data_IF_891089410953
#
_entry.id   IF_891089410953
#
_cell.length_a   1.000
_cell.length_b   1.000
_cell.length_c   1.000
_cell.angle_alpha   90.00
_cell.angle_beta   90.00
_cell.angle_gamma   90.00
#
_symmetry.space_group_name_H-M   'P 1'
#
loop_
_entity.id
_entity.type
_entity.pdbx_description
1 polymer ?
#
# COMPACT_ATOMS: atom_id res chain seq x y z
N UNK A 1 -10.92 2.45 37.51
CA UNK A 1 -9.71 2.45 36.47
C UNK A 1 -10.28 1.03 35.81
N UNK A 2 -11.20 0.56 35.68
CA UNK A 2 -11.36 -0.85 34.95
C UNK A 2 -11.71 -0.96 33.45
N UNK A 3 -12.43 0.12 32.78
CA UNK A 3 -12.74 -0.03 31.92
C UNK A 3 -12.14 0.26 30.56
N UNK A 4 -11.14 1.06 31.01
CA UNK A 4 -10.28 1.81 30.11
C UNK A 4 -9.33 0.38 29.22
N UNK A 5 -8.82 -0.80 29.97
CA UNK A 5 -8.50 -2.18 30.02
C UNK A 5 -9.03 -3.13 28.83
N UNK A 6 -10.26 -3.10 28.66
CA UNK A 6 -10.89 -3.63 28.13
C UNK A 6 -11.40 -3.84 26.73
N UNK A 7 -11.28 -2.59 26.27
CA UNK A 7 -11.41 -1.99 25.04
C UNK A 7 -10.09 -1.96 24.26
N UNK A 8 -8.61 -1.84 24.86
CA UNK A 8 -7.37 -1.52 24.25
C UNK A 8 -7.42 -3.53 23.97
N UNK A 9 -7.82 -4.07 24.98
CA UNK A 9 -7.55 -5.79 24.82
C UNK A 9 -8.89 -6.22 23.61
N UNK A 10 -9.83 -5.05 23.40
CA UNK A 10 -10.54 -5.91 21.65
C UNK A 10 -10.63 -5.41 20.52
N UNK A 11 -9.48 -3.96 20.95
CA UNK A 11 -9.30 -3.23 19.34
C UNK A 11 -7.93 -4.37 18.85
N UNK A 12 -7.16 -4.29 19.50
CA UNK A 12 -6.13 -5.01 19.13
C UNK A 12 -5.93 -5.82 18.48
N UNK A 13 -6.52 -7.01 18.85
CA UNK A 13 -6.81 -8.23 18.08
C UNK A 13 -7.42 -8.74 17.45
N UNK A 14 -9.00 -7.46 17.57
CA UNK A 14 -9.45 -7.03 15.88
C UNK A 14 -8.78 -6.88 14.96
N UNK A 15 -7.72 -5.37 15.13
CA UNK A 15 -6.82 -5.15 14.10
C UNK A 15 -6.05 -6.05 13.87
N UNK A 16 -5.10 -7.18 14.29
CA UNK A 16 -4.82 -7.83 14.24
C UNK A 16 -4.96 -9.08 13.81
N UNK A 17 -6.52 -9.49 13.70
CA UNK A 17 -7.65 -10.53 13.14
C UNK A 17 -7.17 -10.23 11.68
N UNK A 18 -7.96 -8.73 11.44
CA UNK A 18 -8.02 -8.64 10.41
C UNK A 18 -6.92 -7.91 9.59
N UNK A 19 -5.33 -8.03 10.03
CA UNK A 19 -3.92 -7.91 9.14
C UNK A 19 -4.22 -9.56 8.42
N UNK A 20 -4.53 -10.76 9.79
CA UNK A 20 -4.25 -12.33 9.63
C UNK A 20 -5.39 -12.30 8.78
N UNK A 21 -6.18 -11.87 8.52
CA UNK A 21 -7.09 -12.46 7.57
C UNK A 21 -6.86 -12.27 6.26
N UNK A 22 -6.56 -10.48 6.27
CA UNK A 22 -6.14 -9.94 4.68
C UNK A 22 -5.02 -10.73 4.00
N UNK A 23 -3.93 -11.18 4.92
CA UNK A 23 -2.82 -11.95 4.42
C UNK A 23 -3.59 -13.42 4.20
N UNK A 24 -4.09 -14.40 4.87
CA UNK A 24 -4.56 -15.15 4.95
C UNK A 24 -4.92 -15.57 3.31
N UNK A 25 -6.40 -14.31 3.09
CA UNK A 25 -7.16 -14.13 2.01
C UNK A 25 -5.65 -14.01 1.23
N UNK A 26 -4.92 -13.23 0.68
CA UNK A 26 -4.01 -13.00 0.21
C UNK A 26 -3.43 -14.43 -0.33
N UNK A 27 -2.66 -15.16 0.26
CA UNK A 27 -2.15 -16.38 0.73
C UNK A 27 -3.06 -17.79 -0.16
N UNK A 28 -4.56 -17.36 0.26
CA UNK A 28 -5.36 -18.21 -1.22
C UNK A 28 -5.06 -17.88 -1.83
N UNK A 29 -5.45 -16.46 -2.28
CA UNK A 29 -5.82 -16.18 -3.31
C UNK A 29 -4.13 -16.79 -4.37
N UNK A 30 -3.21 -16.34 -3.83
CA UNK A 30 -2.15 -16.75 -4.69
C UNK A 30 -2.46 -18.23 -5.31
N UNK A 31 -2.23 -19.03 -3.70
CA UNK A 31 -2.20 -20.22 -4.15
C UNK A 31 -3.49 -21.23 -4.75
N UNK A 32 -4.18 -20.20 -5.22
CA UNK A 32 -5.63 -20.51 -6.19
C UNK A 32 -5.15 -20.28 -7.86
N UNK A 33 -6.17 -20.75 -8.35
CA UNK A 33 -5.94 -20.92 -10.00
C UNK A 33 -6.72 -19.49 -10.72
N UNK A 34 -6.42 -18.49 -9.12
CA UNK A 34 -7.22 -17.23 -9.74
C UNK A 34 -5.86 -16.41 -9.07
N UNK A 35 -4.79 -16.72 -8.68
CA UNK A 35 -3.49 -16.53 -8.59
C UNK A 35 -3.15 -15.62 -9.88
N UNK A 36 -3.07 -15.61 -10.76
CA UNK A 36 -3.02 -15.00 -12.01
C UNK A 36 -3.68 -13.43 -11.87
N UNK A 37 -4.95 -13.53 -11.40
CA UNK A 37 -5.32 -12.02 -10.74
C UNK A 37 -4.70 -11.13 -10.19
N UNK A 38 -3.53 -11.58 -9.61
CA UNK A 38 -2.69 -10.53 -8.79
C UNK A 38 -1.36 -10.26 -9.48
N UNK A 39 -1.18 -10.74 -10.89
CA UNK A 39 -0.50 -10.65 -12.02
C UNK A 39 -0.78 -9.33 -12.70
N UNK A 40 -0.36 -9.07 -13.97
CA UNK A 40 -1.02 -7.80 -14.85
C UNK A 40 -1.42 -8.78 -16.40
N UNK A 41 -1.29 -9.73 -16.92
CA UNK A 41 -1.51 -10.74 -17.78
C UNK A 41 -3.14 -10.77 -18.40
N UNK A 42 -3.23 -10.99 -19.59
CA UNK A 42 -4.18 -11.17 -20.64
C UNK A 42 -5.53 -11.98 -20.01
N UNK A 43 -5.82 -11.84 -18.48
CA UNK A 43 -6.80 -12.48 -17.82
C UNK A 43 -8.44 -12.16 -18.06
N UNK A 44 -8.67 -11.50 -19.33
CA UNK A 44 -10.24 -10.86 -19.98
C UNK A 44 -10.34 -12.07 -21.22
N UNK A 45 -9.36 -13.07 -21.40
CA UNK A 45 -9.09 -14.43 -22.21
C UNK A 45 -9.96 -15.49 -21.77
N UNK A 46 -9.44 -16.19 -21.09
CA UNK A 46 -10.10 -17.36 -20.33
C UNK A 46 -10.18 -17.19 -18.59
N UNK A 47 -11.09 -18.57 -18.30
CA UNK A 47 -11.52 -18.90 -17.10
C UNK A 47 -12.67 -18.26 -16.73
N UNK A 48 -12.95 -17.92 -15.22
CA UNK A 48 -14.27 -18.02 -14.48
C UNK A 48 -14.49 -16.09 -14.42
N UNK A 49 -13.61 -15.69 -14.51
CA UNK A 49 -13.79 -14.10 -14.82
C UNK A 49 -14.02 -13.65 -16.43
N UNK A 50 -14.17 -14.93 -17.43
CA UNK A 50 -14.17 -14.39 -18.70
C UNK A 50 -15.87 -15.00 -18.28
N UNK A 51 -16.43 -15.48 -18.15
CA UNK A 51 -17.57 -15.78 -17.65
C UNK A 51 -18.01 -14.63 -17.05
N UNK A 52 -17.92 -14.60 -15.86
CA UNK A 52 -18.43 -12.81 -14.76
C UNK A 52 -18.44 -12.01 -15.49
N UNK A 53 -17.54 -11.52 -16.76
CA UNK A 53 -17.17 -10.57 -17.90
C UNK A 53 -18.05 -10.58 -18.55
N UNK A 54 -18.73 -11.62 -19.21
CA UNK A 54 -19.66 -11.91 -20.14
C UNK A 54 -21.49 -11.79 -19.38
N UNK A 55 -21.36 -12.42 -18.42
CA UNK A 55 -22.20 -12.03 -17.33
C UNK A 55 -22.95 -10.67 -17.06
N UNK A 56 -21.98 -9.95 -16.67
CA UNK A 56 -22.65 -8.42 -16.28
C UNK A 56 -22.67 -7.24 -17.49
N UNK A 57 -23.04 -6.54 -17.36
CA UNK A 57 -23.38 -5.52 -18.46
C UNK A 57 -21.92 -4.23 -18.42
N UNK A 58 -20.88 -4.28 -19.26
CA UNK A 58 -19.84 -3.95 -19.13
C UNK A 58 -18.65 -4.75 -18.12
N UNK A 59 -18.87 -6.05 -17.99
CA UNK A 59 -18.47 -6.84 -17.26
C UNK A 59 -16.64 -6.76 -17.50
N UNK A 60 -16.56 -6.51 -18.87
CA UNK A 60 -14.97 -6.17 -19.61
C UNK A 60 -14.06 -5.06 -18.81
N UNK A 61 -15.20 -3.77 -18.02
CA UNK A 61 -14.54 -2.53 -17.00
C UNK A 61 -14.52 -3.23 -16.21
N UNK A 62 -15.72 -3.25 -15.34
CA UNK A 62 -15.81 -3.11 -14.28
C UNK A 62 -15.74 -4.44 -13.11
N UNK A 63 -15.91 -5.55 -13.62
CA UNK A 63 -15.13 -6.95 -13.14
C UNK A 63 -13.61 -6.41 -12.99
N UNK A 64 -12.59 -6.27 -13.56
CA UNK A 64 -11.34 -6.03 -13.78
C UNK A 64 -10.91 -4.43 -11.99
N UNK A 65 -12.00 -3.77 -12.50
CA UNK A 65 -11.62 -2.60 -11.53
C UNK A 65 -12.19 -2.81 -10.33
N UNK A 66 -13.02 -3.64 -10.37
CA UNK A 66 -13.49 -4.18 -8.81
C UNK A 66 -12.83 -5.33 -8.26
N UNK A 67 -11.64 -5.84 -9.08
CA UNK A 67 -10.89 -6.90 -8.40
C UNK A 67 -9.79 -6.42 -8.16
N UNK A 68 -9.30 -5.30 -9.05
CA UNK A 68 -8.23 -4.52 -8.30
C UNK A 68 -8.43 -3.95 -7.23
N UNK A 69 -9.75 -3.37 -7.19
CA UNK A 69 -9.68 -2.42 -5.89
C UNK A 69 -9.76 -3.07 -4.58
N UNK A 70 -10.10 -4.01 -4.83
CA UNK A 70 -10.21 -5.62 -3.69
C UNK A 70 -8.93 -5.75 -3.46
N UNK A 71 -7.84 -6.15 -4.62
CA UNK A 71 -6.51 -6.75 -3.98
C UNK A 71 -5.67 -5.64 -3.62
N UNK A 72 -5.93 -4.25 -4.03
CA UNK A 72 -5.22 -2.72 -3.48
C UNK A 72 -5.44 -2.53 -2.23
N UNK A 73 -7.12 -2.87 -1.65
CA UNK A 73 -7.87 -3.41 -0.65
C UNK A 73 -6.87 -3.82 0.51
N UNK A 74 -6.83 -5.26 0.16
CA UNK A 74 -6.28 -6.66 0.69
C UNK A 74 -4.56 -6.18 1.12
N UNK A 75 -4.09 -5.74 -0.32
CA UNK A 75 -2.86 -5.15 0.20
C UNK A 75 -2.41 -4.09 1.19
N UNK A 76 -3.82 -2.96 0.88
CA UNK A 76 -3.25 -2.28 1.71
C UNK A 76 -3.73 -2.32 3.40
N UNK A 77 -4.60 -3.50 4.15
CA UNK A 77 -4.65 -3.69 4.93
C UNK A 77 -3.96 -4.66 5.51
N UNK A 78 -3.49 -5.62 4.53
CA UNK A 78 -2.02 -6.62 5.22
C UNK A 78 -1.08 -5.78 5.50
N UNK A 79 -0.34 -4.56 4.83
CA UNK A 79 0.94 -4.62 4.73
C UNK A 79 0.81 -2.64 5.33
N UNK A 80 -0.15 -2.04 5.29
CA UNK A 80 -0.08 -0.58 5.21
C UNK A 80 -0.79 -0.57 6.57
N UNK A 81 -1.79 -0.83 6.89
CA UNK A 81 -2.43 -0.84 8.10
C UNK A 81 -1.79 -0.85 9.69
N UNK A 82 -0.92 -2.73 9.79
CA UNK A 82 -0.12 -2.43 10.75
C UNK A 82 0.89 -1.25 11.19
N UNK A 83 1.03 -0.61 9.98
CA UNK A 83 2.13 0.59 10.22
C UNK A 83 1.53 1.88 10.94
N UNK A 84 0.38 2.16 11.14
CA UNK A 84 0.10 2.43 11.93
C UNK A 84 -0.86 2.12 13.31
N UNK A 85 -0.50 0.97 13.95
CA UNK A 85 -0.36 1.02 15.16
C UNK A 85 -0.26 2.02 16.15
N UNK A 86 0.95 2.28 15.85
CA UNK A 86 1.09 4.03 16.90
C UNK A 86 -0.03 4.97 17.29
N UNK A 87 -0.36 5.09 15.70
CA UNK A 87 -1.26 6.36 15.37
C UNK A 87 -2.46 5.56 16.09
N UNK A 88 -3.18 4.14 16.33
CA UNK A 88 -4.33 4.11 16.81
C UNK A 88 -4.00 3.76 18.44
N UNK A 89 -3.22 3.40 18.97
CA UNK A 89 -3.13 3.78 20.52
C UNK A 89 -2.67 4.86 20.89
N UNK A 90 -2.14 6.08 19.97
CA UNK A 90 -1.95 7.51 20.22
C UNK A 90 -3.54 7.83 20.67
N UNK A 91 -4.41 7.54 19.55
CA UNK A 91 -5.88 8.49 19.56
C UNK A 91 -6.62 7.73 20.62
N UNK A 92 -6.07 6.12 20.77
CA UNK A 92 -7.16 5.14 21.57
C UNK A 92 -6.78 5.96 23.11
N UNK A 93 -5.92 6.78 23.66
CA UNK A 93 -5.70 6.71 24.89
C UNK A 93 -6.02 8.32 24.76
N UNK A 94 -5.95 9.14 23.68
CA UNK A 94 -7.06 10.16 24.01
C UNK A 94 -8.64 9.89 23.67
N UNK A 95 -8.94 9.52 22.95
CA UNK A 95 -10.60 8.55 23.76
C UNK A 95 -10.85 7.43 24.61
N UNK A 96 -9.96 7.01 25.30
CA UNK A 96 -10.46 6.05 26.73
C UNK A 96 -11.40 6.16 27.46
N UNK A 97 -11.82 7.34 27.94
CA UNK A 97 -12.41 7.77 28.56
C UNK A 97 -14.70 7.74 28.11
N UNK A 98 -14.09 7.73 26.47
CA UNK A 98 -15.81 8.20 25.64
C UNK A 98 -16.33 6.36 25.37
N UNK A 99 -17.76 6.60 25.25
CA UNK A 99 -18.89 5.59 25.01
C UNK A 99 -18.64 5.01 23.40
N UNK A 100 -18.30 6.22 22.80
CA UNK A 100 -18.30 6.25 21.43
C UNK A 100 -16.74 5.88 21.05
N UNK A 101 -15.73 5.25 21.69
CA UNK A 101 -14.36 4.78 21.47
C UNK A 101 -14.40 4.10 20.30
N UNK A 102 -14.58 2.93 20.28
CA UNK A 102 -14.30 2.00 19.04
C UNK A 102 -15.14 2.92 17.40
N UNK A 103 -16.56 3.31 17.63
CA UNK A 103 -16.90 3.68 16.19
C UNK A 103 -15.86 5.13 16.32
N UNK A 104 -15.58 5.72 16.73
CA UNK A 104 -14.27 6.98 16.65
C UNK A 104 -13.17 6.36 16.07
N UNK A 105 -12.32 4.89 16.06
CA UNK A 105 -11.39 3.90 16.20
C UNK A 105 -11.38 3.39 14.51
N UNK A 106 -12.19 3.28 14.73
CA UNK A 106 -13.27 2.59 12.84
C UNK A 106 -13.16 3.53 12.23
N UNK A 107 -13.45 5.02 12.55
CA UNK A 107 -13.69 6.39 11.32
C UNK A 107 -12.43 6.57 10.95
N UNK A 108 -11.20 6.61 12.40
CA UNK A 108 -10.02 6.72 12.23
C UNK A 108 -9.59 5.86 10.93
N UNK A 109 -9.56 4.30 11.12
CA UNK A 109 -9.05 3.53 10.13
C UNK A 109 -9.95 3.48 8.95
N UNK A 110 -11.03 3.69 8.66
CA UNK A 110 -11.86 3.89 7.51
C UNK A 110 -11.53 5.06 6.35
N UNK A 111 -11.08 6.28 7.78
CA UNK A 111 -10.66 7.41 7.00
C UNK A 111 -9.21 7.30 6.25
N UNK A 112 -8.29 6.49 7.09
CA UNK A 112 -6.19 5.91 6.06
C UNK A 112 -7.01 5.20 4.98
N UNK A 113 -8.10 4.08 5.42
CA UNK A 113 -8.20 2.98 4.16
C UNK A 113 -9.23 3.80 2.58
N UNK A 114 -9.32 5.15 2.93
CA UNK A 114 -9.89 5.78 1.48
C UNK A 114 -8.89 6.39 1.22
N UNK A 115 -7.84 6.88 2.44
CA UNK A 115 -6.50 7.48 1.61
C UNK A 115 -5.67 6.97 0.67
N UNK A 116 -5.89 5.64 1.04
CA UNK A 116 -4.87 4.43 -0.02
C UNK A 116 -6.12 3.97 -0.61
N UNK A 117 -7.53 4.05 -0.85
CA UNK A 117 -8.06 3.45 -1.87
C UNK A 117 -7.98 4.65 -3.21
N UNK A 118 -8.15 5.87 -2.36
CA UNK A 118 -8.07 6.78 -3.30
C UNK A 118 -6.53 7.02 -4.50
N UNK A 119 -5.45 6.74 -3.29
CA UNK A 119 -4.19 6.62 -4.45
C UNK A 119 -4.02 5.14 -4.92
N UNK A 120 -4.86 4.22 -4.79
CA UNK A 120 -5.17 3.17 -5.59
C UNK A 120 -5.48 3.21 -6.68
N UNK A 121 -6.60 4.01 -6.61
CA UNK A 121 -7.20 4.51 -8.02
C UNK A 121 -6.73 5.54 -8.99
N UNK A 122 -6.19 6.44 -8.35
CA UNK A 122 -5.13 7.28 -9.11
C UNK A 122 -4.08 6.47 -9.92
N UNK A 123 -3.06 5.54 -8.62
CA UNK A 123 -2.35 4.96 -9.99
C UNK A 123 -2.63 3.71 -10.67
N UNK A 124 -4.22 3.06 -10.64
CA UNK A 124 -4.52 2.10 -11.80
C UNK A 124 -4.72 3.04 -12.79
N UNK A 125 -5.39 4.21 -12.57
CA UNK A 125 -5.82 5.24 -13.92
C UNK A 125 -4.53 5.45 -14.52
N UNK A 126 -3.87 6.35 -13.93
CA UNK A 126 -2.06 6.25 -14.22
C UNK A 126 -1.58 5.10 -15.01
N UNK A 127 -1.58 4.01 -14.41
CA UNK A 127 -1.17 2.28 -14.96
C UNK A 127 -1.62 2.09 -16.55
N UNK A 128 -2.95 2.66 -16.40
CA UNK A 128 -3.96 2.40 -17.85
C UNK A 128 -3.78 3.23 -19.10
N UNK A 129 -3.25 4.44 -18.41
CA UNK A 129 -3.12 5.67 -19.40
C UNK A 129 -1.71 5.51 -19.96
N UNK A 130 -0.46 5.18 -19.14
CA UNK A 130 0.35 4.63 -19.55
C UNK A 130 0.53 3.41 -20.52
N UNK A 131 -0.16 1.78 -20.47
CA UNK A 131 -0.38 1.10 -21.05
C UNK A 131 -0.99 1.61 -22.09
N UNK A 132 -2.07 2.08 -22.67
CA UNK A 132 -2.84 2.61 -23.77
C UNK A 132 -1.59 3.84 -24.47
N UNK A 133 -1.02 4.89 -23.82
CA UNK A 133 -0.14 5.48 -24.30
C UNK A 133 1.68 4.51 -24.92
N UNK A 134 2.13 3.21 -24.60
CA UNK A 134 2.55 2.28 -24.75
C UNK A 134 2.54 1.85 -26.05
N UNK A 135 1.32 1.16 -25.86
CA UNK A 135 0.23 0.57 -27.40
C UNK A 135 0.54 1.63 -28.40
N UNK A 136 0.49 2.74 -28.34
CA UNK A 136 0.73 3.50 -29.73
C UNK A 136 2.35 3.68 -30.13
N UNK A 137 3.04 3.43 -29.55
CA UNK A 137 4.63 3.28 -29.43
C UNK A 137 5.15 2.25 -29.43
N UNK A 138 5.14 1.03 -30.63
CA UNK A 138 5.71 0.05 -30.84
C UNK A 138 7.56 -0.17 -30.04
N UNK A 139 8.21 0.81 -29.95
CA UNK A 139 9.42 0.79 -29.65
C UNK A 139 9.85 0.31 -28.39
N UNK A 140 8.50 0.87 -26.86
CA UNK A 140 8.36 0.41 -25.90
C UNK A 140 8.08 -0.68 -25.87
N UNK A 141 6.20 -1.42 -26.38
CA UNK A 141 6.68 -2.80 -25.89
C UNK A 141 7.62 -3.79 -26.30
N UNK A 142 9.00 -3.96 -26.67
CA UNK A 142 10.26 -4.38 -26.83
C UNK A 142 10.76 -4.15 -25.92
N UNK A 143 10.99 -3.07 -24.53
CA UNK A 143 11.80 -2.50 -24.66
C UNK A 143 11.17 -2.68 -22.50
N UNK A 144 9.95 -3.71 -22.01
CA UNK A 144 10.18 -3.59 -20.87
C UNK A 144 10.43 -3.71 -19.37
N UNK A 145 11.40 -4.18 -19.63
CA UNK A 145 12.97 -3.83 -18.86
C UNK A 145 13.04 -2.32 -17.98
N UNK A 146 12.99 -1.17 -19.64
CA UNK A 146 12.86 0.29 -18.81
C UNK A 146 11.79 0.71 -18.09
N UNK A 147 10.94 0.00 -17.80
CA UNK A 147 9.56 0.51 -17.07
C UNK A 147 10.27 -0.10 -15.84
N UNK A 148 10.88 -1.03 -15.31
CA UNK A 148 11.04 -1.44 -14.39
C UNK A 148 12.41 -1.32 -13.63
N UNK A 149 13.51 -0.66 -14.85
CA UNK A 149 14.74 0.15 -14.62
C UNK A 149 14.32 1.80 -14.01
N UNK A 150 13.29 2.01 -14.58
CA UNK A 150 12.51 3.42 -14.06
C UNK A 150 12.04 3.75 -13.26
N UNK A 151 11.28 2.69 -12.63
CA UNK A 151 10.27 2.53 -11.49
C UNK A 151 11.10 2.25 -10.25
N UNK A 152 12.07 1.51 -9.91
CA UNK A 152 13.25 1.35 -9.88
C UNK A 152 13.82 2.18 -8.94
N UNK A 153 14.70 3.37 -10.51
CA UNK A 153 15.40 4.27 -10.25
C UNK A 153 14.67 5.50 -9.42
N UNK A 154 13.19 5.44 -9.62
CA UNK A 154 12.09 6.50 -9.24
C UNK A 154 11.89 6.11 -8.17
N UNK A 155 11.44 4.91 -7.42
CA UNK A 155 11.65 4.87 -6.06
C UNK A 155 13.19 4.83 -5.64
N UNK A 156 13.91 4.91 -5.89
CA UNK A 156 15.41 4.60 -5.07
C UNK A 156 15.46 6.05 -4.94
N UNK A 157 15.24 6.98 -6.30
CA UNK A 157 15.26 8.68 -6.46
C UNK A 157 14.63 9.29 -5.11
N UNK A 158 12.80 8.73 -4.85
CA UNK A 158 12.23 8.82 -3.85
C UNK A 158 12.57 8.90 -2.35
N UNK A 159 13.65 8.02 -2.09
CA UNK A 159 13.86 7.84 -1.33
C UNK A 159 14.90 8.64 -0.34
N UNK A 160 15.24 9.75 -1.03
CA UNK A 160 16.19 11.00 -0.94
C UNK A 160 15.19 12.20 -0.99
N UNK A 161 14.06 12.50 -1.00
CA UNK A 161 12.64 13.29 -1.11
C UNK A 161 13.00 14.09 0.16
N UNK A 162 13.13 15.53 -0.12
CA UNK A 162 12.64 15.74 0.91
C UNK A 162 11.00 15.74 1.26
N UNK A 163 10.02 15.27 0.35
CA UNK A 163 8.41 15.03 0.30
C UNK A 163 8.69 13.97 0.88
N UNK A 164 9.33 12.65 1.10
CA UNK A 164 9.52 11.97 1.91
C UNK A 164 9.91 11.85 3.00
N UNK A 165 10.90 12.66 3.27
CA UNK A 165 11.04 12.97 4.74
C UNK A 165 9.85 13.39 5.78
N UNK A 166 9.44 14.79 4.72
CA UNK A 166 8.51 15.41 5.67
C UNK A 166 7.29 14.51 6.14
N UNK A 167 6.87 14.07 5.13
CA UNK A 167 5.60 12.70 5.29
C UNK A 167 5.74 11.89 6.34
N UNK A 168 7.18 11.19 6.01
CA UNK A 168 8.01 10.13 6.93
C UNK A 168 8.20 11.13 8.84
N UNK A 169 8.55 12.26 9.15
CA UNK A 169 8.48 12.80 10.37
C UNK A 169 7.07 13.22 10.74
N UNK A 170 6.05 13.06 10.10
CA UNK A 170 4.78 13.09 10.97
C UNK A 170 3.95 11.56 10.91
N UNK A 171 4.32 10.51 9.97
CA UNK A 171 4.16 9.60 10.70
C UNK A 171 4.55 8.41 11.73
N UNK A 172 6.02 9.48 12.00
CA UNK A 172 6.80 8.32 12.89
C UNK A 172 6.42 9.50 14.40
N UNK A 173 5.70 10.24 14.60
CA UNK A 173 5.38 11.22 15.65
C UNK A 173 3.80 11.57 16.25
N UNK A 174 3.32 10.09 16.06
CA UNK A 174 1.85 9.36 16.37
C UNK A 174 0.76 10.76 17.46
N UNK A 175 1.41 10.62 18.71
CA UNK A 175 0.82 11.39 19.11
C UNK A 175 0.87 12.95 19.54
N UNK A 176 2.06 13.91 18.59
CA UNK A 176 1.99 14.99 18.42
C UNK A 176 0.65 15.22 17.17
N UNK A 177 0.88 14.46 16.47
CA UNK A 177 0.04 14.19 15.51
C UNK A 177 -1.76 14.43 15.57
N UNK A 178 -1.79 13.49 16.49
CA UNK A 178 -3.86 13.50 17.44
C UNK A 178 -3.67 14.45 18.21
N UNK A 179 -2.84 15.27 19.04
CA UNK A 179 -2.81 16.37 19.75
C UNK A 179 -2.93 17.39 18.58
N UNK A 180 -2.32 17.84 17.66
CA UNK A 180 -2.62 18.63 16.71
C UNK A 180 -3.83 19.23 15.69
N UNK A 181 -4.34 17.68 15.70
CA UNK A 181 -5.34 17.19 14.56
C UNK A 181 -6.57 17.48 15.25
N UNK A 182 -6.74 16.78 16.50
CA UNK A 182 -8.33 16.30 17.18
C UNK A 182 -8.57 17.54 18.38
N UNK A 183 -9.31 17.96 17.89
CA UNK A 183 -10.20 19.19 19.18
C UNK A 183 -11.51 18.84 19.35
N UNK A 184 -12.04 17.32 19.37
CA UNK A 184 -13.25 16.49 19.88
C UNK A 184 -14.59 17.32 19.65
N UNK A 185 -14.53 18.05 18.27
CA UNK A 185 -15.86 18.82 17.92
C UNK A 185 -16.12 17.82 17.13
N UNK A 186 -17.19 17.54 16.59
CA UNK A 186 -18.07 17.05 15.45
C UNK A 186 -17.46 15.85 15.08
N UNK A 187 -17.05 14.77 16.49
CA UNK A 187 -15.85 13.71 16.83
C UNK A 187 -15.78 13.04 15.89
N UNK A 188 -16.88 12.58 15.33
CA UNK A 188 -17.12 11.41 14.04
C UNK A 188 -16.61 11.94 13.02
N UNK A 189 -17.03 12.72 12.57
CA UNK A 189 -15.93 13.44 11.14
C UNK A 189 -14.50 13.72 11.44
N UNK A 190 -14.32 14.06 12.69
CA UNK A 190 -12.59 14.83 12.99
C UNK A 190 -12.04 13.15 13.19
N UNK A 191 -12.87 12.27 13.23
CA UNK A 191 -11.63 11.00 13.85
C UNK A 191 -11.63 10.34 11.91
N UNK A 192 -12.38 10.47 11.24
CA UNK A 192 -12.38 10.19 10.05
C UNK A 192 -11.41 10.79 9.20
N UNK A 193 -11.71 12.40 9.45
CA UNK A 193 -10.38 13.34 8.95
C UNK A 193 -9.10 12.92 9.48
N UNK A 194 -9.14 12.82 10.48
CA UNK A 194 -7.59 13.04 11.32
C UNK A 194 -7.29 11.42 10.56
N UNK A 195 -8.07 9.80 10.20
CA UNK A 195 -7.49 8.62 9.58
C UNK A 195 -7.12 9.48 8.03
N UNK A 196 -8.26 9.97 7.59
CA UNK A 196 -7.97 10.12 5.99
C UNK A 196 -6.39 11.59 5.79
N UNK A 197 -6.22 12.28 6.86
CA UNK A 197 -4.98 13.53 7.17
C UNK A 197 -3.83 12.26 7.16
N UNK A 198 -3.51 11.34 7.72
CA UNK A 198 -2.51 10.53 8.40
C UNK A 198 -2.57 9.64 7.34
N UNK A 199 -3.56 9.06 6.90
CA UNK A 199 -3.30 8.21 5.30
C UNK A 199 -2.84 9.04 4.41
N UNK A 200 -2.80 10.58 4.17
CA UNK A 200 -2.17 11.00 3.04
C UNK A 200 -0.69 11.28 3.38
N UNK A 201 -0.10 11.55 4.66
CA UNK A 201 0.82 11.34 4.76
C UNK A 201 1.61 9.80 4.77
N UNK A 202 0.90 8.68 5.39
CA UNK A 202 1.55 8.00 4.66
C UNK A 202 1.80 7.41 3.36
N UNK A 203 0.68 7.65 2.73
CA UNK A 203 0.95 7.57 1.00
C UNK A 203 1.99 8.01 0.70
N UNK A 204 1.99 9.45 1.09
CA UNK A 204 3.29 10.66 1.19
C UNK A 204 4.96 10.01 0.92
N UNK A 205 4.76 9.33 2.08
CA UNK A 205 6.42 9.00 2.26
C UNK A 205 6.76 7.15 1.54
N UNK A 206 5.65 6.26 1.31
CA UNK A 206 5.42 5.42 1.10
C UNK A 206 5.04 4.69 -0.11
N UNK A 207 4.40 5.54 -1.07
CA UNK A 207 3.72 5.46 -2.31
C UNK A 207 4.82 4.65 -3.22
N UNK A 208 5.70 5.57 -3.24
CA UNK A 208 6.66 4.81 -4.66
C UNK A 208 7.30 3.44 -3.97
N UNK A 209 7.65 3.10 -3.01
CA UNK A 209 7.61 1.65 -2.28
C UNK A 209 6.85 0.66 -2.63
N UNK A 210 5.41 1.45 -2.38
CA UNK A 210 4.12 0.53 -2.78
C UNK A 210 4.44 0.29 -3.91
N UNK A 211 4.38 0.99 -5.03
CA UNK A 211 4.31 1.23 -6.83
C UNK A 211 5.48 -0.26 -6.87
N UNK A 212 6.31 -0.53 -5.96
CA UNK A 212 7.86 -1.71 -6.31
C UNK A 212 6.96 -2.79 -6.88
N UNK A 213 5.97 -2.91 -5.56
CA UNK A 213 4.69 -4.31 -6.21
C UNK A 213 4.31 -4.62 -7.45
N UNK A 214 4.36 -3.74 -8.41
CA UNK A 214 3.76 -3.83 -9.85
C UNK A 214 4.87 -4.25 -10.47
N UNK A 215 6.32 -3.89 -10.10
CA UNK A 215 7.24 -4.57 -11.01
C UNK A 215 7.91 -5.88 -10.41
N UNK A 216 7.75 -5.92 -9.10
CA UNK A 216 8.31 -6.88 -8.78
C UNK A 216 7.58 -8.69 -8.44
N UNK A 217 6.37 -8.13 -8.89
CA UNK A 217 5.10 -9.37 -9.06
C UNK A 217 3.97 -9.04 -7.47
N UNK A 218 3.25 -8.66 -7.44
CA UNK A 218 2.20 -8.94 -6.44
C UNK A 218 2.01 -9.78 -6.22
N UNK A 219 1.80 -11.21 -6.83
CA UNK A 219 2.18 -12.17 -6.55
C UNK A 219 3.46 -13.00 -5.48
N UNK A 220 4.19 -12.12 -5.56
CA UNK A 220 4.93 -12.68 -4.85
C UNK A 220 5.08 -12.40 -2.90
N UNK A 221 4.57 -12.95 -2.32
CA UNK A 221 3.94 -12.54 -1.14
C UNK A 221 5.57 -12.82 -0.02
N UNK A 222 6.60 -13.13 -0.53
CA UNK A 222 7.70 -13.08 0.06
C UNK A 222 8.00 -11.30 -0.39
N UNK A 223 8.33 -11.18 -1.43
CA UNK A 223 8.92 -9.61 -2.06
C UNK A 223 7.53 -8.78 -0.61
N UNK A 224 6.41 -8.80 -0.91
CA UNK A 224 5.19 -8.01 -0.07
C UNK A 224 5.52 -8.11 1.37
N UNK A 225 5.69 -9.10 2.16
CA UNK A 225 6.16 -9.17 3.20
C UNK A 225 7.49 -8.47 3.48
N UNK A 226 8.58 -8.82 2.74
CA UNK A 226 10.03 -7.70 2.67
C UNK A 226 9.61 -6.26 2.56
N UNK A 227 8.49 -5.70 1.68
CA UNK A 227 8.46 -4.45 1.65
C UNK A 227 7.53 -3.65 2.62
N UNK A 228 6.82 -4.43 3.18
CA UNK A 228 5.42 -4.44 4.48
C UNK A 228 6.67 -4.65 5.31
N UNK A 229 7.28 -5.07 5.85
CA UNK A 229 8.41 -5.03 7.14
C UNK A 229 9.30 -3.76 7.34
N UNK A 230 9.97 -3.66 5.78
CA UNK A 230 10.86 -2.40 5.96
C UNK A 230 10.18 -0.95 5.76
N UNK A 231 8.81 -0.96 5.47
CA UNK A 231 8.06 0.20 5.52
C UNK A 231 7.62 0.39 6.99
N UNK A 232 7.26 -0.76 8.40
CA UNK A 232 6.92 -0.68 8.93
C UNK A 232 8.13 -0.60 10.10
N UNK A 233 9.28 -0.56 9.93
CA UNK A 233 10.59 -0.54 10.56
C UNK A 233 10.94 1.56 10.05
N UNK A 234 10.61 1.73 8.92
CA UNK A 234 11.10 2.90 8.59
C UNK A 234 10.04 4.17 9.33
N UNK A 235 8.57 3.65 9.99
CA UNK A 235 7.68 4.22 10.17
C UNK A 235 7.71 4.13 11.70
N UNK A 236 8.44 3.11 12.35
CA UNK A 236 7.85 2.66 13.40
C UNK A 236 9.06 2.36 14.75
N UNK A 237 10.31 2.40 13.89
CA UNK A 237 11.33 2.04 14.74
C UNK A 237 12.30 3.58 14.93
N UNK A 238 12.56 3.38 15.62
CA UNK A 238 13.73 4.95 16.61
C UNK A 238 15.21 5.02 15.64
N UNK A 239 15.85 4.13 14.67
CA UNK A 239 16.86 4.40 13.96
C UNK A 239 16.19 4.39 12.30
N UNK A 240 14.86 3.41 12.26
CA UNK A 240 14.23 3.13 10.68
C UNK A 240 14.55 4.57 9.94
N UNK A 241 14.86 5.57 10.34
CA UNK A 241 14.99 6.67 9.07
C UNK A 241 16.65 6.17 8.70
N UNK A 242 16.95 6.21 9.33
CA UNK A 242 18.55 5.37 8.37
C UNK A 242 18.28 4.52 7.32
N UNK A 243 17.14 3.97 7.81
CA UNK A 243 17.38 3.09 6.29
C UNK A 243 16.75 3.39 4.87
N UNK A 244 16.13 4.91 4.75
CA UNK A 244 15.78 5.23 3.24
C UNK A 244 16.92 5.28 2.80
N UNK A 245 18.10 5.92 3.56
CA UNK A 245 19.43 5.91 2.63
C UNK A 245 19.85 4.87 1.88
N UNK A 246 20.26 4.14 2.57
CA UNK A 246 20.72 2.53 2.00
C UNK A 246 19.90 2.12 1.02
N UNK A 247 18.50 2.25 1.34
CA UNK A 247 17.12 1.27 0.50
C UNK A 247 17.82 2.31 -1.04
N UNK A 248 17.48 3.80 -1.10
CA UNK A 248 17.58 4.73 -1.73
C UNK A 248 19.04 3.95 -2.98
N UNK A 249 19.63 3.84 -2.08
CA UNK A 249 21.20 3.46 -3.37
C UNK A 249 20.96 2.27 -3.46
N UNK A 250 20.58 0.91 -2.75
CA UNK A 250 20.39 -0.16 -3.04
C UNK A 250 19.03 -0.52 -4.55
N UNK A 251 18.27 0.23 -4.44
CA UNK A 251 17.48 0.66 -5.53
C UNK A 251 17.56 1.30 -6.80
N UNK A 252 18.47 2.31 -6.88
CA UNK A 252 19.27 3.08 -7.97
C UNK A 252 20.58 2.33 -8.31
N UNK A 253 21.34 1.28 -7.43
CA UNK A 253 22.26 0.40 -7.62
C UNK A 253 21.48 -0.97 -8.40
N UNK A 254 19.91 -1.08 -8.45
CA UNK A 254 19.31 -2.20 -9.12
C UNK A 254 18.83 -1.90 -10.20
N UNK A 255 18.61 -0.61 -10.10
CA UNK A 255 18.20 -0.19 -11.96
C UNK A 255 19.00 0.10 -12.55
N UNK A 256 20.53 0.68 -12.14
CA UNK A 256 21.83 0.95 -12.98
C UNK A 256 22.00 -0.65 -13.16
N UNK A 257 22.02 -1.91 -12.66
CA UNK A 257 22.54 -3.25 -12.92
C UNK A 257 21.63 -3.96 -13.70
N UNK A 258 20.29 -3.63 -13.48
CA UNK A 258 19.20 -4.10 -14.81
C UNK A 258 19.83 -3.50 -15.75
N UNK A 259 19.79 -1.92 -16.23
CA UNK A 259 19.84 -1.32 -17.78
C UNK A 259 21.21 -1.94 -18.17
N UNK A 260 22.61 -2.58 -17.36
CA UNK A 260 23.78 -2.79 -17.49
C UNK A 260 23.50 -4.42 -17.94
N UNK A 261 22.75 -4.91 -17.37
CA UNK A 261 22.59 -6.47 -17.90
C UNK A 261 22.09 -6.46 -19.71
N UNK A 262 20.95 -5.75 -19.41
CA UNK A 262 20.19 -5.50 -21.01
C UNK A 262 21.34 -5.19 -22.34
N UNK A 263 22.11 -3.84 -22.08
CA UNK A 263 23.08 -2.85 -22.62
C UNK A 263 24.13 -3.96 -22.89
N UNK A 264 24.67 -5.18 -22.25
CA UNK A 264 25.88 -6.10 -22.07
C UNK A 264 25.57 -7.16 -22.35
N UNK A 265 24.05 -7.57 -22.85
CA UNK A 265 23.95 -9.05 -23.59
C UNK A 265 24.31 -10.24 -22.45
N UNK A 266 23.92 -9.88 -21.23
CA UNK A 266 23.69 -11.13 -19.96
C UNK A 266 22.67 -11.44 -19.90
N UNK A 267 22.44 -12.41 -20.78
CA UNK A 267 21.04 -13.18 -20.46
C UNK A 267 20.41 -13.78 -19.10
N UNK A 268 19.31 -13.84 -18.46
CA UNK A 268 18.98 -13.96 -17.17
C UNK A 268 19.91 -14.94 -16.73
N UNK A 269 20.45 -15.04 -15.67
CA UNK A 269 21.11 -15.85 -14.33
C UNK A 269 20.39 -16.77 -14.56
N UNK A 270 19.81 -17.63 -14.58
CA UNK A 270 18.76 -18.79 -13.74
C UNK A 270 19.17 -19.31 -12.41
#
# INVERSE_FOLDING_TARGET
MPAASRHQRVFLPVLGGLVTLAWATLWLWTRSPYGRYLDHSDWTASGPAAWLCSAVPGGSLVVPAALYALAWTLMTLAMMLPTTLPLFQAFDRVVAGRADRLRLLLLLGAGYVAAWSAFGLLAHGLHALLLAGVARVPMLTWHGWLIGAATLAGAGAFQFSALKHRCLDQCRTPLSFVISHWRGRARERQAFVLGLRHGLFCVGCCWALMLLMFVVGAGSLGWMLALAALMAIEKNVSWGRRLSAPLGVALLAGAALLAAAHVWGVGPIA
#
